data_IF_979647680399
#
_entry.id   IF_979647680399
#
_cell.length_a   1.000
_cell.length_b   1.000
_cell.length_c   1.000
_cell.angle_alpha   90.00
_cell.angle_beta   90.00
_cell.angle_gamma   90.00
#
_symmetry.space_group_name_H-M   'P 1'
#
loop_
_entity.id
_entity.type
_entity.pdbx_description
1 polymer ?
#
# COMPACT_ATOMS: atom_id res chain seq x y z
N UNK A 1 -11.98 -12.32 -0.45
CA UNK A 1 -10.82 -12.45 0.27
C UNK A 1 -10.30 -11.01 0.48
N UNK A 2 -10.08 -10.20 1.35
CA UNK A 2 -9.33 -9.54 1.54
C UNK A 2 -8.09 -9.43 1.85
N UNK A 3 -6.98 -9.20 1.34
CA UNK A 3 -5.57 -9.16 1.84
C UNK A 3 -4.93 -8.28 2.46
N UNK A 4 -4.39 -7.68 3.65
CA UNK A 4 -3.71 -6.79 4.12
C UNK A 4 -2.48 -6.35 2.82
N UNK A 5 -1.83 -4.83 2.75
CA UNK A 5 -0.72 -4.86 1.83
C UNK A 5 0.61 -5.94 2.23
N UNK A 6 1.27 -6.21 3.32
CA UNK A 6 1.80 -7.00 3.53
C UNK A 6 1.67 -8.52 3.13
N UNK A 7 0.14 -8.92 3.04
CA UNK A 7 0.32 -10.53 2.80
C UNK A 7 0.02 -10.25 1.21
N UNK A 8 -0.32 -9.18 0.48
CA UNK A 8 0.40 -9.78 -1.07
C UNK A 8 1.42 -9.58 -1.20
N UNK A 9 2.82 -8.35 -0.58
CA UNK A 9 3.93 -8.47 -0.57
C UNK A 9 4.39 -9.93 -1.15
N UNK A 10 4.28 -10.52 0.05
CA UNK A 10 4.44 -11.64 0.29
C UNK A 10 4.19 -12.87 -0.67
N UNK A 11 2.38 -12.81 -1.44
CA UNK A 11 2.86 -13.51 -2.40
C UNK A 11 3.73 -12.93 -3.53
N UNK A 12 3.44 -11.53 -3.95
CA UNK A 12 4.47 -11.22 -4.88
C UNK A 12 5.80 -11.70 -5.01
N UNK A 13 6.04 -11.91 -4.28
CA UNK A 13 7.68 -12.38 -3.53
C UNK A 13 7.76 -14.12 -3.80
N UNK A 14 6.73 -15.09 -3.87
CA UNK A 14 6.60 -16.32 -3.94
C UNK A 14 6.46 -16.03 -5.83
N UNK A 15 6.02 -15.37 -6.59
CA UNK A 15 5.90 -15.00 -7.42
C UNK A 15 7.14 -14.31 -8.30
N UNK A 16 7.98 -14.13 -7.64
CA UNK A 16 9.29 -13.16 -7.98
C UNK A 16 9.33 -11.89 -9.04
N UNK A 17 7.65 -11.15 -8.27
CA UNK A 17 7.67 -9.59 -8.50
C UNK A 17 8.62 -9.00 -7.22
N UNK A 18 8.95 -8.32 -8.13
CA UNK A 18 9.74 -7.28 -7.15
C UNK A 18 9.26 -6.45 -5.93
N UNK A 19 9.62 -6.01 -5.13
CA UNK A 19 9.17 -5.53 -4.21
C UNK A 19 9.96 -4.87 -3.14
N UNK A 20 9.46 -3.54 -2.44
CA UNK A 20 10.94 -2.99 -1.73
C UNK A 20 10.93 -3.55 -0.42
N UNK A 21 12.50 -3.33 0.07
CA UNK A 21 12.57 -4.01 1.40
C UNK A 21 11.60 -3.57 2.36
N UNK A 22 11.00 -3.91 3.16
CA UNK A 22 9.91 -4.13 4.41
C UNK A 22 10.12 -4.85 5.41
N UNK A 23 9.80 -4.19 6.62
CA UNK A 23 9.42 -5.25 8.24
C UNK A 23 7.63 -4.76 8.13
N UNK A 24 7.05 -6.15 8.73
CA UNK A 24 6.23 -6.30 9.15
C UNK A 24 6.46 -5.88 10.56
N UNK A 25 5.32 -4.80 11.32
CA UNK A 25 5.46 -5.05 13.08
C UNK A 25 3.76 -5.11 13.43
N UNK A 26 3.43 -5.43 14.83
CA UNK A 26 2.20 -5.63 15.85
C UNK A 26 2.39 -4.46 16.66
N UNK A 27 3.95 -4.49 17.11
CA UNK A 27 4.03 -3.69 18.14
C UNK A 27 5.34 -2.93 17.51
N UNK A 28 5.17 -1.76 18.58
CA UNK A 28 6.93 -0.88 18.13
C UNK A 28 7.96 -1.34 19.22
N UNK A 29 7.73 -2.52 19.96
CA UNK A 29 8.78 -3.62 20.62
C UNK A 29 9.56 -4.50 19.62
N UNK A 30 8.46 -4.64 18.43
CA UNK A 30 8.83 -5.44 17.41
C UNK A 30 10.14 -5.16 16.29
N UNK A 31 9.85 -3.68 16.05
CA UNK A 31 11.51 -2.91 15.29
C UNK A 31 12.54 -3.37 16.05
N UNK A 32 13.56 -3.78 15.42
CA UNK A 32 15.13 -3.83 15.90
C UNK A 32 15.34 -2.26 15.86
N UNK A 33 16.37 -1.80 16.84
CA UNK A 33 17.09 -0.84 16.24
C UNK A 33 17.95 -0.93 15.05
N UNK A 34 18.32 -2.47 14.81
CA UNK A 34 19.23 -2.39 13.46
C UNK A 34 17.93 -3.43 12.40
N UNK A 35 16.65 -2.54 12.20
CA UNK A 35 15.84 -3.01 11.09
C UNK A 35 16.59 -3.25 9.94
N UNK A 36 17.45 -2.91 9.54
CA UNK A 36 18.28 -2.96 8.01
C UNK A 36 17.92 -2.50 7.26
N UNK A 37 16.52 -1.32 7.26
CA UNK A 37 16.33 -0.91 6.13
C UNK A 37 16.98 0.64 6.12
N UNK A 38 17.16 0.98 4.43
CA UNK A 38 17.83 2.24 4.21
C UNK A 38 16.49 3.73 4.25
N UNK A 39 17.16 4.68 4.60
CA UNK A 39 16.19 5.93 4.72
C UNK A 39 15.71 6.71 3.42
N UNK A 40 15.32 7.19 2.83
CA UNK A 40 13.78 7.23 3.55
C UNK A 40 12.84 5.70 3.55
N UNK A 41 12.40 5.65 4.75
CA UNK A 41 11.25 4.75 4.74
C UNK A 41 10.07 5.14 5.32
N UNK A 42 8.88 4.45 4.85
CA UNK A 42 7.55 4.46 4.50
C UNK A 42 6.64 4.05 5.70
N UNK A 43 5.94 4.57 6.69
CA UNK A 43 5.21 3.94 7.28
C UNK A 43 4.22 3.94 7.08
N UNK A 44 3.41 2.54 6.95
CA UNK A 44 1.85 2.26 6.13
C UNK A 44 1.22 1.68 7.31
N UNK A 45 -0.18 2.12 7.45
CA UNK A 45 -0.75 1.00 8.40
C UNK A 45 -1.63 0.00 7.58
N UNK A 46 -1.77 -1.07 7.92
CA UNK A 46 -2.33 -2.00 7.51
C UNK A 46 -3.60 -2.26 7.92
N UNK A 47 -4.68 -1.80 7.24
CA UNK A 47 -6.04 -1.83 7.25
C UNK A 47 -6.44 -2.26 5.79
N UNK A 48 -7.94 -3.55 5.48
CA UNK A 48 -8.14 -3.48 4.81
C UNK A 48 -9.85 -2.39 3.76
N UNK A 49 -9.32 -1.15 4.22
CA UNK A 49 -9.85 -0.07 3.32
C UNK A 49 -8.95 0.45 2.90
N UNK A 50 -9.41 1.53 1.42
CA UNK A 50 -8.66 2.54 0.71
C UNK A 50 -8.63 3.59 1.23
N UNK A 51 -7.79 4.73 0.84
CA UNK A 51 -7.60 6.23 1.26
C UNK A 51 -6.68 6.02 2.61
N UNK A 52 -6.01 5.18 2.95
CA UNK A 52 -5.22 5.12 3.79
C UNK A 52 -3.77 6.65 4.07
N UNK A 53 -3.85 7.28 2.88
CA UNK A 53 -3.15 8.56 2.93
C UNK A 53 -3.68 9.06 3.14
N UNK A 54 -4.94 9.70 2.97
CA UNK A 54 -5.47 10.67 2.84
C UNK A 54 -5.67 10.72 4.44
N UNK A 55 -6.29 9.66 4.80
CA UNK A 55 -6.50 9.05 6.28
C UNK A 55 -5.56 9.80 7.52
N UNK A 56 -4.17 9.75 6.83
CA UNK A 56 -2.76 10.13 7.58
C UNK A 56 -2.24 8.73 8.42
N UNK A 57 -2.92 7.54 7.45
CA UNK A 57 -2.25 6.02 7.71
C UNK A 57 -0.85 5.72 7.40
N UNK A 58 -0.23 7.05 6.41
CA UNK A 58 0.98 6.64 5.61
C UNK A 58 1.82 7.68 5.73
N UNK A 59 2.86 7.46 6.70
CA UNK A 59 3.68 8.64 6.74
C UNK A 59 4.93 8.55 6.46
N UNK A 60 6.20 9.31 5.66
CA UNK A 60 7.51 9.40 5.04
C UNK A 60 7.93 9.52 6.18
N UNK A 61 9.13 8.67 6.97
CA UNK A 61 10.24 9.28 7.67
C UNK A 61 11.80 9.22 7.10
N UNK A 62 12.80 10.03 8.02
CA UNK A 62 13.56 10.02 6.98
C UNK A 62 14.79 9.67 8.46
N UNK A 63 14.41 9.58 9.00
CA UNK A 63 15.60 9.39 10.55
C UNK A 63 14.84 8.38 11.93
N UNK A 64 15.46 7.48 12.68
CA UNK A 64 14.68 7.05 13.17
C UNK A 64 13.28 7.91 14.39
N UNK A 65 13.95 8.75 14.33
CA UNK A 65 13.03 9.96 15.39
C UNK A 65 11.61 10.23 14.94
N UNK A 66 11.90 10.23 13.45
CA UNK A 66 10.62 10.77 12.83
C UNK A 66 10.05 9.05 12.98
N UNK A 67 10.55 7.91 12.23
CA UNK A 67 9.95 6.69 12.52
C UNK A 67 9.52 6.53 13.88
N UNK A 68 10.41 6.17 14.50
CA UNK A 68 9.45 6.44 16.01
C UNK A 68 8.15 7.09 16.30
N UNK A 69 8.43 8.21 15.93
CA UNK A 69 7.43 9.24 16.24
C UNK A 69 5.57 8.62 15.17
N UNK A 70 6.64 8.69 13.67
CA UNK A 70 5.52 7.82 13.10
C UNK A 70 4.43 6.49 13.55
N UNK A 71 5.39 5.30 14.29
CA UNK A 71 4.87 4.32 14.36
C UNK A 71 3.70 4.49 15.59
N UNK A 72 4.00 5.57 16.60
CA UNK A 72 3.13 6.07 17.74
C UNK A 72 2.13 6.64 17.52
N UNK A 73 2.57 7.33 16.33
CA UNK A 73 1.04 8.23 16.00
C UNK A 73 0.17 7.60 15.36
N UNK A 74 0.69 6.50 14.14
CA UNK A 74 -0.55 5.29 13.48
C UNK A 74 -1.03 4.45 14.01
N UNK A 75 -0.16 3.72 14.80
CA UNK A 75 -0.90 2.59 15.43
C UNK A 75 -1.60 2.34 16.29
N UNK A 76 -2.63 2.07 16.50
CA UNK A 76 -3.60 2.34 17.12
C UNK A 76 -4.62 3.67 16.83
N UNK A 77 -4.09 3.93 15.82
CA UNK A 77 -5.56 4.85 15.19
C UNK A 77 -6.89 4.14 14.52
N UNK A 78 -7.73 4.86 14.35
CA UNK A 78 -9.07 4.57 13.67
C UNK A 78 -8.93 5.40 12.12
N UNK A 79 -9.19 4.04 10.79
CA UNK A 79 -8.98 4.57 9.84
C UNK A 79 -10.56 3.99 9.25
N UNK A 80 -11.53 4.92 8.90
CA UNK A 80 -12.68 4.70 8.99
C UNK A 80 -13.27 3.46 9.69
N UNK A 81 -13.55 3.39 11.16
CA UNK A 81 -13.79 2.43 11.48
C UNK A 81 -13.00 1.23 11.88
N UNK A 82 -12.11 1.39 11.30
CA UNK A 82 -10.83 0.15 11.14
C UNK A 82 -9.79 0.88 12.12
N UNK A 83 -9.93 -0.19 13.36
CA UNK A 83 -8.13 0.13 14.09
C UNK A 83 -7.21 -0.45 13.23
N UNK A 84 -6.15 0.36 13.28
CA UNK A 84 -4.69 0.23 13.12
C UNK A 84 -3.50 -0.52 13.76
N UNK A 85 -3.97 -2.23 13.84
CA UNK A 85 -3.28 -2.95 14.60
C UNK A 85 -1.96 -3.54 14.00
N UNK A 86 -1.39 -3.24 13.47
CA UNK A 86 -0.34 -3.25 12.16
C UNK A 86 0.34 -2.44 11.30
N UNK A 87 1.76 -2.31 11.42
CA UNK A 87 2.04 -1.65 10.42
C UNK A 87 3.47 -2.52 9.44
N UNK A 88 3.27 -1.86 8.13
CA UNK A 88 4.29 -2.01 7.57
C UNK A 88 5.32 -1.09 6.91
N UNK A 89 7.17 -1.24 7.67
CA UNK A 89 7.30 -0.36 7.31
C UNK A 89 8.24 -0.89 6.42
N UNK A 90 8.68 0.20 5.26
CA UNK A 90 8.79 0.00 3.46
C UNK A 90 10.20 1.17 3.52
N UNK A 91 11.41 0.62 2.45
CA UNK A 91 11.90 1.42 2.00
C UNK A 91 11.35 2.62 0.45
N UNK A 92 11.53 3.55 1.06
CA UNK A 92 11.19 4.80 -0.17
C UNK A 92 10.86 4.12 -1.08
N UNK A 93 10.75 4.46 -2.31
CA UNK A 93 11.23 4.52 -3.77
C UNK A 93 11.36 5.61 -4.64
N UNK A 94 12.07 5.86 -5.01
CA UNK A 94 11.86 6.91 -6.22
C UNK A 94 10.63 6.56 -7.40
N UNK A 95 9.66 7.04 -7.29
CA UNK A 95 8.55 7.15 -7.76
C UNK A 95 8.88 8.02 -9.43
N UNK A 96 9.06 7.47 -10.51
CA UNK A 96 9.18 7.71 -11.74
C UNK A 96 7.89 7.99 -12.39
N UNK A 97 7.59 6.47 -12.34
CA UNK A 97 5.55 6.24 -12.78
C UNK A 97 4.88 5.75 -12.41
N UNK A 98 3.85 6.10 -12.29
CA UNK A 98 2.79 4.65 -11.53
C UNK A 98 1.55 4.65 -12.79
N UNK A 99 1.69 2.75 -12.81
CA UNK A 99 0.40 2.33 -13.77
C UNK A 99 -0.34 1.58 -12.34
N UNK A 100 -1.52 1.57 -13.32
CA UNK A 100 -2.63 1.14 -12.45
C UNK A 100 -2.83 -0.64 -13.10
N UNK A 101 -2.61 -1.51 -12.80
CA UNK A 101 -3.06 -2.47 -13.16
C UNK A 101 -4.19 -3.87 -12.01
N UNK A 102 -4.93 -3.92 -12.44
CA UNK A 102 -6.49 -4.66 -12.01
C UNK A 102 -6.77 -6.07 -12.58
N UNK A 103 -7.01 -7.13 -11.79
CA UNK A 103 -8.24 -7.94 -12.09
C UNK A 103 -9.27 -8.18 -11.78
N UNK A 104 -10.56 -8.08 -12.49
CA UNK A 104 -11.47 -8.89 -11.84
C UNK A 104 -12.44 -9.38 -12.26
N UNK A 105 -13.61 -10.17 -11.86
CA UNK A 105 -14.38 -10.87 -12.61
C UNK A 105 -15.54 -10.64 -13.04
N UNK A 106 -16.16 -10.10 -14.32
CA UNK A 106 -16.79 -9.94 -14.98
C UNK A 106 -18.01 -10.51 -15.12
N UNK A 107 -18.88 -10.87 -14.00
CA UNK A 107 -20.31 -11.85 -13.80
C UNK A 107 -21.04 -11.56 -15.33
N UNK A 108 -21.32 -10.34 -15.91
CA UNK A 108 -21.85 -10.53 -16.96
C UNK A 108 -21.32 -11.20 -18.05
N UNK A 109 -20.57 -11.28 -18.42
CA UNK A 109 -19.29 -11.83 -19.23
C UNK A 109 -18.67 -13.00 -19.11
N UNK A 110 -19.18 -13.55 -17.71
CA UNK A 110 -18.41 -14.87 -17.03
C UNK A 110 -16.88 -15.04 -17.44
N UNK A 111 -16.52 -14.11 -17.46
CA UNK A 111 -14.69 -13.91 -17.56
C UNK A 111 -13.62 -13.08 -16.75
N UNK A 112 -12.48 -13.34 -16.73
CA UNK A 112 -11.67 -12.39 -15.81
C UNK A 112 -11.65 -10.91 -16.69
N UNK A 113 -11.84 -9.64 -16.01
CA UNK A 113 -11.42 -8.84 -17.08
C UNK A 113 -9.82 -7.65 -16.58
N UNK A 114 -8.89 -7.65 -17.33
CA UNK A 114 -7.90 -6.98 -16.74
C UNK A 114 -8.11 -5.28 -17.49
N UNK A 115 -7.90 -4.82 -15.99
CA UNK A 115 -8.25 -3.29 -16.29
C UNK A 115 -6.88 -2.95 -16.25
N UNK A 116 -5.86 -2.01 -17.40
CA UNK A 116 -4.85 -1.14 -17.28
C UNK A 116 -5.02 0.76 -17.79
N UNK A 117 -3.85 1.14 -16.93
CA UNK A 117 -4.38 2.85 -16.83
C UNK A 117 -2.95 3.28 -16.55
N UNK A 118 -2.30 4.38 -17.41
CA UNK A 118 -1.08 4.44 -16.98
C UNK A 118 -0.83 5.83 -16.42
N UNK A 119 -2.26 6.09 -15.86
CA UNK A 119 -2.71 6.87 -14.04
C UNK A 119 -2.66 6.14 -13.04
N UNK A 120 -1.78 5.72 -12.30
CA UNK A 120 -2.18 4.76 -11.38
C UNK A 120 -1.38 6.29 -10.07
N UNK A 121 -1.81 5.70 -9.03
CA UNK A 121 -1.77 6.46 -7.67
C UNK A 121 -3.14 7.24 -7.51
N UNK A 122 -4.06 7.23 -8.37
CA UNK A 122 -5.46 7.62 -8.34
C UNK A 122 -6.39 7.20 -8.25
N UNK A 123 -7.59 7.47 -7.88
CA UNK A 123 -9.05 6.55 -7.72
C UNK A 123 -9.39 5.89 -9.05
N UNK A 124 -9.66 4.93 -9.09
CA UNK A 124 -9.61 4.11 -10.48
C UNK A 124 -10.95 4.55 -11.56
N UNK A 125 -11.93 4.99 -10.23
CA UNK A 125 -13.84 5.20 -10.87
C UNK A 125 -13.32 6.63 -11.16
N UNK A 126 -12.72 7.21 -10.64
CA UNK A 126 -12.56 8.75 -11.20
C UNK A 126 -11.42 8.77 -12.45
N UNK A 127 -10.63 8.27 -12.85
CA UNK A 127 -10.25 7.73 -14.23
C UNK A 127 -10.98 7.55 -15.55
N UNK A 128 -12.00 6.21 -14.64
CA UNK A 128 -13.18 5.71 -15.51
C UNK A 128 -14.48 6.61 -15.78
N UNK A 129 -14.38 7.60 -15.26
CA UNK A 129 -15.07 8.61 -15.27
C UNK A 129 -15.01 9.69 -16.30
N UNK A 130 -13.82 10.26 -15.78
CA UNK A 130 -13.23 11.65 -16.14
C UNK A 130 -12.12 11.62 -17.63
N UNK A 131 -11.75 10.36 -17.89
CA UNK A 131 -10.30 9.83 -18.54
C UNK A 131 -10.96 8.42 -19.60
N UNK A 132 -12.35 7.78 -19.99
CA UNK A 132 -12.21 6.71 -20.08
C UNK A 132 -11.49 6.08 -20.97
N UNK A 133 -10.78 6.58 -21.89
CA UNK A 133 -9.81 6.41 -23.08
C UNK A 133 -8.41 6.05 -21.91
N UNK A 134 -8.19 6.32 -20.89
CA UNK A 134 -6.79 6.18 -20.12
C UNK A 134 -6.64 4.58 -19.52
N UNK A 135 -8.38 4.47 -19.62
CA UNK A 135 -8.32 2.86 -19.17
C UNK A 135 -8.85 1.82 -20.18
N UNK A 136 -7.50 1.05 -20.51
CA UNK A 136 -7.66 0.09 -20.89
C UNK A 136 -8.49 -1.69 -20.34
N UNK A 137 -9.71 -1.85 -21.11
CA UNK A 137 -10.36 -3.30 -20.46
C UNK A 137 -9.86 -4.24 -21.28
N UNK A 138 -9.18 -5.51 -20.86
CA UNK A 138 -9.36 -6.58 -21.79
C UNK A 138 -9.79 -7.92 -20.87
#
# INVERSE_FOLDING_TARGET
MNLFEYQGKELYKKFSIPTPKSTFIKSKSELKSDHGLSYPVVVKAQVQVGGRGKAGGIKVANNDVELDQFIDDILGMDIKGHLVESLLIEEASEIIKEYYISFTLDRSEKKYLMMLSSKGGMDIEEVAENSPDDLIKH
#
